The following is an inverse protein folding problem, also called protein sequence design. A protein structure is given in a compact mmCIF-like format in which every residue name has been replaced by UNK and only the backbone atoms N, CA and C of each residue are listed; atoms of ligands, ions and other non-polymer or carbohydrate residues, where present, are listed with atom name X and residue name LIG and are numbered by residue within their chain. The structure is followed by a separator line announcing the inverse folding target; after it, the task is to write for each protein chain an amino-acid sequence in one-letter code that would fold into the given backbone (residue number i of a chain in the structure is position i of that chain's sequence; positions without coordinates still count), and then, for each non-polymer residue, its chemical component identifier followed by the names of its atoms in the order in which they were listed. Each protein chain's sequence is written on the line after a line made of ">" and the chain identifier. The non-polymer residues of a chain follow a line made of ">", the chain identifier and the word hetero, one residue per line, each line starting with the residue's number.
data_IF_253406887033
#
_entry.id   IF_253406887033
#
_cell.length_a   1.000
_cell.length_b   1.000
_cell.length_c   1.000
_cell.angle_alpha   90.00
_cell.angle_beta   90.00
_cell.angle_gamma   90.00
#
_symmetry.space_group_name_H-M   'P 1'
#
loop_
_entity.id
_entity.type
_entity.pdbx_description
1 polymer ?
#
# COMPACT_ATOMS: atom_id res chain seq x y z
N UNK A 1 25.83 8.88 -11.33
CA UNK A 1 25.47 7.39 -9.95
C UNK A 1 26.98 6.96 -10.15
N UNK A 2 27.61 7.05 -9.21
CA UNK A 2 29.16 6.94 -8.67
C UNK A 2 29.27 5.75 -8.36
N UNK A 3 28.70 4.59 -7.52
CA UNK A 3 28.68 3.54 -6.99
C UNK A 3 27.83 2.41 -7.45
N UNK A 4 28.38 1.03 -7.25
CA UNK A 4 27.82 -0.17 -8.07
C UNK A 4 26.45 -0.80 -7.06
N UNK A 5 25.27 -1.35 -7.13
CA UNK A 5 24.34 -1.89 -6.42
C UNK A 5 25.50 -2.68 -5.39
N UNK A 6 26.67 -3.69 -5.46
CA UNK A 6 26.49 -4.15 -4.54
C UNK A 6 27.78 -3.24 -3.36
N UNK A 7 28.26 -2.12 -3.79
CA UNK A 7 28.28 -1.18 -2.78
C UNK A 7 27.56 -0.46 -2.11
N UNK A 8 26.22 -0.69 -2.49
CA UNK A 8 24.78 -0.23 -1.87
C UNK A 8 24.61 -1.23 -0.26
N UNK A 9 24.23 -2.73 -1.24
CA UNK A 9 23.73 -3.71 -0.14
C UNK A 9 25.02 -3.85 0.54
N UNK A 10 26.08 -3.89 0.63
CA UNK A 10 26.94 -4.28 1.56
C UNK A 10 27.39 -2.54 2.95
N UNK A 11 26.61 -1.28 2.27
CA UNK A 11 26.53 -0.49 3.11
C UNK A 11 25.08 -0.49 4.21
N UNK A 12 24.28 -1.45 3.11
CA UNK A 12 22.78 -1.33 3.90
C UNK A 12 23.04 -2.34 5.16
N UNK A 13 23.54 -3.49 4.76
CA UNK A 13 23.75 -5.02 5.42
C UNK A 13 24.53 -4.20 6.51
N UNK A 14 26.17 -3.51 6.31
CA UNK A 14 26.54 -2.93 7.17
C UNK A 14 25.68 -2.23 8.43
N UNK A 15 24.93 -1.23 8.04
CA UNK A 15 23.79 -0.26 8.57
C UNK A 15 23.01 -1.08 9.42
N UNK A 16 22.80 -2.67 9.66
CA UNK A 16 21.59 -3.37 9.96
C UNK A 16 20.75 -3.35 9.30
N UNK A 17 20.37 -2.65 7.99
CA UNK A 17 19.52 -2.86 7.69
C UNK A 17 19.18 -4.05 6.26
N UNK A 18 17.96 -4.92 6.82
CA UNK A 18 17.64 -5.97 6.34
C UNK A 18 17.33 -5.71 5.08
N UNK A 19 18.12 -6.69 3.97
CA UNK A 19 18.08 -6.27 2.13
C UNK A 19 17.01 -7.39 1.97
N UNK A 20 16.71 -8.04 2.80
CA UNK A 20 15.52 -8.81 2.60
C UNK A 20 14.06 -8.58 2.21
N UNK A 21 13.98 -9.00 1.69
CA UNK A 21 12.53 -9.01 0.70
C UNK A 21 11.04 -9.74 2.39
N UNK A 22 10.48 -8.51 2.94
CA UNK A 22 9.62 -8.65 4.03
C UNK A 22 8.65 -9.71 3.61
N UNK A 23 8.14 -10.65 4.66
CA UNK A 23 7.56 -11.94 4.06
C UNK A 23 6.29 -11.59 4.56
N UNK A 24 4.93 -11.88 4.02
CA UNK A 24 4.02 -11.65 4.10
C UNK A 24 2.92 -12.11 4.97
N UNK A 25 2.22 -11.00 5.73
CA UNK A 25 1.40 -11.40 7.23
C UNK A 25 0.01 -12.66 6.39
N UNK A 26 0.21 -13.31 7.56
CA UNK A 26 -1.05 -14.23 7.35
C UNK A 26 -1.59 -13.92 7.84
N UNK A 27 -3.14 -13.17 6.97
CA UNK A 27 -4.20 -12.48 7.37
C UNK A 27 -5.71 -13.34 6.88
N UNK A 28 -6.65 -13.38 7.20
CA UNK A 28 -7.84 -13.70 6.57
C UNK A 28 -8.38 -12.21 5.34
N UNK A 29 -9.06 -12.41 4.67
CA UNK A 29 -10.06 -11.61 3.79
C UNK A 29 -10.81 -10.55 4.47
N UNK A 30 -11.38 -11.06 5.72
CA UNK A 30 -12.39 -10.35 6.47
C UNK A 30 -11.77 -9.51 7.22
N UNK A 31 -10.58 -10.45 8.12
CA UNK A 31 -9.76 -9.47 8.93
C UNK A 31 -9.24 -8.06 8.12
N UNK A 32 -8.33 -8.08 7.03
CA UNK A 32 -8.22 -7.45 6.17
C UNK A 32 -9.18 -6.46 6.17
N UNK A 33 -10.63 -6.61 5.49
CA UNK A 33 -11.33 -6.07 4.93
C UNK A 33 -11.99 -4.62 6.27
N UNK A 34 -12.16 -5.77 7.72
CA UNK A 34 -12.35 -4.53 8.55
C UNK A 34 -11.47 -3.43 8.99
N UNK A 35 -10.30 -3.67 8.39
CA UNK A 35 -8.73 -3.30 8.68
C UNK A 35 -8.89 -2.07 7.99
N UNK A 36 -9.22 -2.43 6.62
CA UNK A 36 -9.56 -1.55 5.54
C UNK A 36 -10.87 -0.46 5.34
N UNK A 37 -12.37 -1.20 6.08
CA UNK A 37 -12.77 -0.47 6.53
C UNK A 37 -12.40 1.10 7.74
N UNK A 38 -12.22 0.53 8.63
CA UNK A 38 -11.65 1.56 9.32
C UNK A 38 -10.65 2.63 9.16
N UNK A 39 -9.54 1.94 8.54
CA UNK A 39 -8.72 3.39 7.68
C UNK A 39 -9.57 4.32 6.62
N UNK A 40 -10.79 3.66 6.09
CA UNK A 40 -10.80 4.54 5.14
C UNK A 40 -12.25 5.41 5.73
N UNK A 41 -12.89 4.67 6.74
CA UNK A 41 -13.77 6.11 7.84
C UNK A 41 -12.74 7.01 7.92
N UNK A 42 -11.46 6.72 8.36
CA UNK A 42 -10.88 7.92 9.73
C UNK A 42 -10.05 8.80 8.20
N UNK A 43 -9.88 8.10 7.17
CA UNK A 43 -9.38 8.85 5.98
C UNK A 43 -10.28 8.49 4.94
N UNK A 44 -11.55 9.04 4.48
CA UNK A 44 -12.38 9.31 3.11
C UNK A 44 -11.58 9.08 1.95
N UNK A 45 -11.54 8.93 0.84
CA UNK A 45 -11.03 8.54 -0.25
C UNK A 45 -9.73 7.90 -0.60
N UNK A 46 -8.70 7.70 0.37
CA UNK A 46 -7.62 7.18 0.66
C UNK A 46 -7.27 5.66 -0.36
N UNK A 47 -6.66 6.27 -1.40
CA UNK A 47 -6.32 4.84 -2.17
C UNK A 47 -5.39 3.59 -1.61
N UNK A 48 -5.44 2.63 -2.66
CA UNK A 48 -4.41 1.37 -2.26
C UNK A 48 -3.33 1.40 -1.62
N UNK A 49 -3.03 2.57 -2.07
CA UNK A 49 -1.42 2.71 -1.72
C UNK A 49 -0.89 3.61 -0.38
N UNK A 50 -2.26 4.44 -0.29
CA UNK A 50 -2.25 5.20 1.17
C UNK A 50 -2.64 4.18 2.12
N UNK A 51 -3.64 3.23 2.12
CA UNK A 51 -4.12 2.27 2.78
C UNK A 51 -3.23 1.16 2.77
N UNK A 52 -2.56 0.82 1.97
CA UNK A 52 -1.15 0.23 1.93
C UNK A 52 0.10 0.46 3.22
N UNK A 53 0.28 1.74 3.02
CA UNK A 53 1.16 2.35 4.36
C UNK A 53 0.59 2.55 5.57
N UNK A 54 -0.79 2.25 5.48
CA UNK A 54 -1.94 2.62 7.14
C UNK A 54 -1.32 1.19 7.43
N UNK A 55 -1.43 0.07 6.63
CA UNK A 55 -1.23 -1.59 7.12
C UNK A 55 -0.28 -1.65 7.37
N UNK A 56 1.34 -1.22 6.71
CA UNK A 56 2.24 -1.31 6.92
C UNK A 56 2.68 -0.82 8.24
N UNK A 57 2.16 0.67 8.62
CA UNK A 57 2.29 1.29 9.91
C UNK A 57 1.62 0.17 11.34
N UNK A 58 0.56 -0.66 10.99
CA UNK A 58 0.16 -1.72 11.90
C UNK A 58 1.37 -2.97 11.85
N UNK A 59 2.04 -3.27 11.19
CA UNK A 59 3.12 -4.30 11.15
C UNK A 59 2.04 -5.12 9.98
N UNK A 60 1.11 -4.94 9.53
CA UNK A 60 0.27 -6.05 8.15
C UNK A 60 1.03 -6.06 6.81
N UNK A 61 1.64 -6.57 6.54
CA UNK A 61 2.73 -6.25 5.24
C UNK A 61 1.79 -7.49 4.38
N UNK A 62 0.89 -6.93 3.43
CA UNK A 62 -0.11 -7.76 2.22
C UNK A 62 0.64 -7.29 0.77
N UNK A 63 0.30 -8.00 0.20
CA UNK A 63 0.29 -8.32 -1.44
C UNK A 63 -0.42 -7.00 -1.82
N UNK A 64 0.03 -6.08 -2.86
CA UNK A 64 -0.89 -4.88 -3.26
C UNK A 64 -1.96 -5.41 -3.99
N UNK A 65 -2.44 -6.88 -4.48
CA UNK A 65 -3.23 -6.89 -5.25
C UNK A 65 -4.46 -7.07 -4.02
N UNK A 66 -4.23 -8.04 -2.67
CA UNK A 66 -4.97 -8.23 -1.63
C UNK A 66 -5.73 -6.92 -1.30
N UNK A 67 -5.03 -5.73 -1.03
CA UNK A 67 -5.36 -4.77 -0.78
C UNK A 67 -6.28 -4.20 -1.72
N UNK A 68 -5.85 -3.72 -3.09
CA UNK A 68 -7.12 -3.48 -3.76
C UNK A 68 -8.18 -4.37 -3.97
N UNK A 69 -8.35 -5.52 -3.92
CA UNK A 69 -9.60 -6.34 -3.73
C UNK A 69 -10.31 -6.07 -2.54
N UNK A 70 -9.56 -6.04 -1.35
CA UNK A 70 -10.42 -5.67 -0.62
C UNK A 70 -11.05 -4.67 -0.47
N UNK A 71 -10.05 -3.46 -0.97
CA UNK A 71 -10.83 -2.11 -1.05
C UNK A 71 -12.14 -1.83 -1.99
N UNK A 72 -12.16 -2.80 -3.33
CA UNK A 72 -13.37 -3.11 -4.20
C UNK A 72 -14.46 -3.88 -3.35
N UNK A 73 -14.14 -4.65 -2.39
CA UNK A 73 -15.61 -5.65 -1.12
C UNK A 73 -15.77 -4.17 -0.46
N UNK A 74 -15.04 -3.41 0.17
CA UNK A 74 -15.37 -2.56 1.25
C UNK A 74 -15.72 -1.52 0.46
N UNK A 75 -15.24 -0.59 -0.46
CA UNK A 75 -15.64 0.79 -1.03
C UNK A 75 -15.74 0.86 -2.60
N UNK A 76 -16.36 0.14 -3.12
CA UNK A 76 -16.68 -0.25 -4.80
C UNK A 76 -17.18 1.56 -4.90
N UNK A 77 -17.73 2.45 -4.64
CA UNK A 77 -18.17 3.35 -4.40
C UNK A 77 -17.05 4.29 -4.79
N UNK A 78 -16.47 5.01 -4.13
CA UNK A 78 -15.29 5.42 -3.94
C UNK A 78 -14.09 4.96 -4.62
N UNK A 79 -13.64 3.99 -5.08
CA UNK A 79 -13.19 3.27 -6.61
C UNK A 79 -13.59 4.27 -7.41
N UNK A 80 -14.57 4.05 -7.81
CA UNK A 80 -14.87 4.20 -9.20
C UNK A 80 -15.01 6.14 -9.19
N UNK A 81 -15.90 6.52 -7.78
CA UNK A 81 -14.99 8.31 -8.00
C UNK A 81 -14.30 8.86 -8.04
N UNK A 82 -13.28 8.00 -7.03
CA UNK A 82 -11.70 8.47 -7.78
C UNK A 82 -11.26 7.81 -9.27
N UNK A 83 -11.66 7.02 -9.96
CA UNK A 83 -11.62 6.97 -10.96
C UNK A 83 -12.39 8.45 -11.89
N UNK A 84 -13.49 8.43 -12.12
CA UNK A 84 -14.45 9.44 -12.55
C UNK A 84 -13.75 11.05 -12.13
N UNK A 85 -12.81 11.09 -11.58
CA UNK A 85 -12.58 12.68 -11.22
C UNK A 85 -11.15 12.75 -11.26
N UNK A 86 -10.31 11.77 -11.94
CA UNK A 86 -8.85 11.78 -12.76
C UNK A 86 -9.21 13.01 -14.12
N UNK A 87 -8.91 13.79 -13.16
CA UNK A 87 -7.99 15.40 -14.22
C UNK A 87 -8.46 15.95 -15.57
N UNK A 88 -9.31 16.62 -15.29
CA UNK A 88 -9.62 17.68 -17.07
C UNK A 88 -8.21 18.08 -17.28
N UNK A 89 -7.96 17.36 -18.51
CA UNK A 89 -6.22 17.26 -18.88
C UNK A 89 -6.23 18.83 -19.33
N UNK A 90 -5.13 19.76 -18.77
CA UNK A 90 -4.62 20.90 -19.15
C UNK A 90 -4.51 20.93 -20.32
N UNK A 91 -5.02 22.14 -21.41
CA UNK A 91 -5.31 22.71 -22.44
C UNK A 91 -3.91 23.69 -22.12
N UNK A 92 -3.14 23.77 -23.00
CA UNK A 92 -1.91 24.64 -23.62
C UNK A 92 -2.74 25.17 -24.81
#
# INVERSE_FOLDING_TARGET
>A
MGVTRQTLYNHMDNAGCSTARREWTEISDVELDERVAEISLLHPFSGSAMISGHLEARSIHVPRKHVQDSLRRVDEIGVLVRWSGIIKRRIY
#
